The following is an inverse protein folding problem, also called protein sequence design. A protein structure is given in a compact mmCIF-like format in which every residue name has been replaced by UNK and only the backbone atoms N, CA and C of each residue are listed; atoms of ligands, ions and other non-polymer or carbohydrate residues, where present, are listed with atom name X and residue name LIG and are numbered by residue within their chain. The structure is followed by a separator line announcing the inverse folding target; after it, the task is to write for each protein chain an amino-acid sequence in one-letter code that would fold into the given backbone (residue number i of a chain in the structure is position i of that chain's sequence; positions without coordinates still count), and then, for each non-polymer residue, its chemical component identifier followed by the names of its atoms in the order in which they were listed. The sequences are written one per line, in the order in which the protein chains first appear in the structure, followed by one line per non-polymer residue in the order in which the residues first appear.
data_IF_638064595276
#
_entry.id   IF_638064595276
#
_cell.length_a   1.000
_cell.length_b   1.000
_cell.length_c   1.000
_cell.angle_alpha   90.00
_cell.angle_beta   90.00
_cell.angle_gamma   90.00
#
_symmetry.space_group_name_H-M   'P 1'
#
loop_
_entity.id
_entity.type
_entity.pdbx_description
1 polymer ?
#
# COMPACT_ATOMS: atom_id res chain seq x y z
N UNK A 1 -9.63 8.53 -0.93
CA UNK A 1 -8.91 7.60 -0.56
C UNK A 1 -7.58 8.26 -0.35
N UNK A 2 -7.53 8.12 0.75
CA UNK A 2 -6.05 8.47 1.64
C UNK A 2 -4.55 8.26 0.73
N UNK A 3 -4.01 8.63 1.79
CA UNK A 3 -2.42 9.17 0.71
C UNK A 3 -1.55 7.77 0.73
N UNK A 4 -2.32 6.52 1.24
CA UNK A 4 -1.69 5.00 1.53
C UNK A 4 -2.62 4.30 0.64
N UNK A 5 -3.50 4.34 0.50
CA UNK A 5 -4.43 4.25 -0.56
C UNK A 5 -4.22 4.54 -1.73
N UNK A 6 -4.47 5.76 -1.60
CA UNK A 6 -3.54 6.03 -3.70
C UNK A 6 -2.27 5.46 -3.69
N UNK A 7 -1.54 5.62 -3.00
CA UNK A 7 -0.16 5.00 -3.59
C UNK A 7 -0.18 3.09 -3.65
N UNK A 8 -0.85 2.54 -2.80
CA UNK A 8 -1.25 1.38 -2.74
C UNK A 8 -2.03 1.13 -3.92
N UNK A 9 -2.73 1.44 -4.56
CA UNK A 9 -3.58 1.08 -6.07
C UNK A 9 -2.82 1.40 -7.01
N UNK A 10 -2.33 3.09 -7.05
CA UNK A 10 -0.85 3.17 -8.02
C UNK A 10 0.10 1.57 -8.15
N UNK A 11 0.64 1.45 -6.82
CA UNK A 11 1.79 0.63 -7.42
C UNK A 11 1.13 -0.90 -8.01
N UNK A 12 0.64 -1.71 -6.80
CA UNK A 12 -0.64 -2.70 -7.45
C UNK A 12 -0.97 -2.60 -9.41
N UNK A 13 -1.63 -1.50 -9.58
CA UNK A 13 -1.60 -1.59 -11.00
C UNK A 13 -0.51 -1.24 -11.79
N UNK A 14 0.19 -0.89 -11.48
CA UNK A 14 1.55 -0.22 -12.42
C UNK A 14 2.59 -0.97 -12.31
N UNK A 15 2.99 -2.48 -11.93
CA UNK A 15 4.00 -3.21 -11.32
C UNK A 15 4.49 -3.89 -13.22
N UNK A 16 3.17 -4.03 -13.29
CA UNK A 16 3.32 -5.05 -15.12
C UNK A 16 4.00 -4.20 -15.80
N UNK A 17 4.66 -2.73 -16.25
CA UNK A 17 4.28 -1.81 -16.34
C UNK A 17 5.49 -1.22 -16.34
N UNK A 18 6.08 -1.20 -15.21
CA UNK A 18 7.24 -0.36 -14.92
C UNK A 18 7.98 -1.09 -14.39
N UNK A 19 7.88 -0.84 -13.32
CA UNK A 19 9.32 -1.37 -11.86
C UNK A 19 9.09 -3.50 -11.47
N UNK A 20 8.24 -3.97 -11.72
CA UNK A 20 7.86 -4.89 -11.56
C UNK A 20 8.42 -5.11 -9.96
N UNK A 21 8.86 -6.12 -9.64
CA UNK A 21 8.88 -6.94 -8.10
C UNK A 21 9.02 -5.11 -6.89
N UNK A 22 9.41 -4.15 -7.66
CA UNK A 22 9.85 -3.19 -6.69
C UNK A 22 8.91 -2.43 -6.55
N UNK A 23 7.59 -2.63 -7.33
CA UNK A 23 6.13 -2.08 -6.92
C UNK A 23 5.40 -2.61 -6.23
N UNK A 24 5.53 -4.05 -6.16
CA UNK A 24 5.05 -4.68 -5.62
C UNK A 24 5.68 -5.01 -4.02
N UNK A 25 6.81 -4.53 -3.71
CA UNK A 25 7.50 -4.36 -2.56
C UNK A 25 7.09 -3.05 -1.82
N UNK A 26 6.61 -1.98 -2.46
CA UNK A 26 6.06 -0.87 -2.37
C UNK A 26 4.94 -1.05 -1.35
N UNK A 27 3.96 -1.39 -2.60
CA UNK A 27 2.56 -2.04 -2.34
C UNK A 27 2.24 -2.83 -1.30
N UNK A 28 3.02 -3.77 -0.73
CA UNK A 28 3.34 -4.08 0.80
C UNK A 28 3.72 -3.52 1.66
N UNK A 29 4.34 -2.53 1.34
CA UNK A 29 4.60 -1.03 2.86
C UNK A 29 3.85 -0.45 3.18
N UNK A 30 2.92 -0.04 1.53
CA UNK A 30 1.64 0.70 1.96
C UNK A 30 0.54 0.10 2.74
N UNK A 31 0.32 -1.40 2.46
CA UNK A 31 -0.67 -1.98 2.99
C UNK A 31 -0.41 -2.60 4.15
N UNK A 32 1.02 -2.94 4.62
CA UNK A 32 1.36 -2.79 6.24
C UNK A 32 0.95 -1.62 7.00
N UNK A 33 1.37 -0.71 6.70
CA UNK A 33 1.15 0.46 7.23
C UNK A 33 -0.80 0.60 7.51
N UNK A 34 -1.43 0.43 5.99
CA UNK A 34 -3.01 0.53 6.10
C UNK A 34 -3.20 -0.63 7.62
N UNK A 35 -2.92 -1.57 7.68
CA UNK A 35 -3.18 -2.52 8.30
C UNK A 35 -2.86 -1.85 10.36
N UNK A 36 -1.50 -1.97 9.98
CA UNK A 36 -1.16 -0.84 11.26
C UNK A 36 -2.12 0.18 11.92
N UNK A 37 -2.35 1.15 11.07
CA UNK A 37 -3.49 2.06 11.45
C UNK A 37 -4.55 2.08 11.98
N UNK A 38 -4.90 0.48 11.32
CA UNK A 38 -6.48 0.12 11.63
C UNK A 38 -6.77 -0.70 12.56
N UNK A 39 -5.54 -1.09 13.47
CA UNK A 39 -5.33 -2.06 14.57
C UNK A 39 -5.53 -1.36 15.13
N UNK A 40 -4.24 -0.15 15.55
CA UNK A 40 -4.66 0.98 16.54
C UNK A 40 -5.35 1.76 16.84
N UNK A 41 -6.58 2.35 15.77
CA UNK A 41 -7.83 2.44 15.50
C UNK A 41 -8.67 1.62 16.60
N UNK A 42 -8.48 0.25 16.58
CA UNK A 42 -9.70 -1.13 17.04
C UNK A 42 -8.67 -1.18 18.14
N UNK A 43 -8.23 -0.29 19.10
CA UNK A 43 -8.22 -0.39 20.42
C UNK A 43 -8.51 0.85 21.00
N UNK A 44 -9.55 1.43 20.52
CA UNK A 44 -10.24 2.47 20.97
C UNK A 44 -11.35 2.13 21.70
#
# INVERSE_FOLDING_TARGET
MNYLEGNLVKYVTRYKHKNGLEDLLKAKWYLDRLIKNYNEKGVK
#
